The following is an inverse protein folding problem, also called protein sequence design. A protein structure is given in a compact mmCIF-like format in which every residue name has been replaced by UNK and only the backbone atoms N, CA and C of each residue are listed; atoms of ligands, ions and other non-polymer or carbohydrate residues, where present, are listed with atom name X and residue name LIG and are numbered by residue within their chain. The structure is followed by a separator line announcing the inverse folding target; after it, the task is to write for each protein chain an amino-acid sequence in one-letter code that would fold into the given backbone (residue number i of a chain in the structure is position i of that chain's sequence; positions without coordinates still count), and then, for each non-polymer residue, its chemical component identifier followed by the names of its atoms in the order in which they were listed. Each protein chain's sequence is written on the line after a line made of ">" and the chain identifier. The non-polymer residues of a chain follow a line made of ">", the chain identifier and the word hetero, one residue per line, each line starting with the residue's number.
data_IF_320083119960
#
_entry.id   IF_320083119960
#
_cell.length_a   1.000
_cell.length_b   1.000
_cell.length_c   1.000
_cell.angle_alpha   90.00
_cell.angle_beta   90.00
_cell.angle_gamma   90.00
#
_symmetry.space_group_name_H-M   'P 1'
#
loop_
_entity.id
_entity.type
_entity.pdbx_description
1 polymer ?
#
# COMPACT_ATOMS: atom_id res chain seq x y z
N UNK A 1 -5.04 -13.53 7.73
CA UNK A 1 -4.55 -12.11 8.89
C UNK A 1 -4.76 -10.71 8.34
N UNK A 2 -3.75 -10.84 7.09
CA UNK A 2 -3.68 -9.31 6.30
C UNK A 2 -4.92 -8.69 5.96
N UNK A 3 -5.68 -9.51 5.99
CA UNK A 3 -7.11 -9.05 5.74
C UNK A 3 -8.06 -7.97 6.42
N UNK A 4 -7.84 -9.18 7.82
CA UNK A 4 -8.33 -8.34 9.19
C UNK A 4 -7.16 -7.31 9.43
N UNK A 5 -6.30 -7.15 9.19
CA UNK A 5 -4.84 -5.62 9.36
C UNK A 5 -6.08 -4.83 8.94
N UNK A 6 -5.92 -4.78 7.33
CA UNK A 6 -6.66 -3.83 6.55
C UNK A 6 -7.71 -3.20 7.09
N UNK A 7 -8.98 -4.30 7.11
CA UNK A 7 -10.17 -3.80 7.88
C UNK A 7 -10.04 -3.12 9.38
N UNK A 8 -8.78 -3.71 10.31
CA UNK A 8 -8.56 -2.97 10.92
C UNK A 8 -7.71 -1.51 11.01
N UNK A 9 -7.42 -1.56 9.97
CA UNK A 9 -6.51 0.03 9.72
C UNK A 9 -7.63 0.80 8.89
N UNK A 10 -8.40 0.50 7.89
CA UNK A 10 -9.63 1.23 7.19
C UNK A 10 -10.44 1.66 8.43
N UNK A 11 -11.21 1.01 9.30
CA UNK A 11 -11.59 1.45 10.48
C UNK A 11 -11.40 2.66 10.87
N UNK A 12 -9.93 2.65 11.73
CA UNK A 12 -8.69 3.42 12.02
C UNK A 12 -9.36 4.97 10.93
N UNK A 13 -8.57 4.94 10.20
CA UNK A 13 -8.79 5.78 8.76
C UNK A 13 -10.25 6.52 8.94
N UNK A 14 -10.92 5.62 8.47
CA UNK A 14 -12.35 6.07 8.10
C UNK A 14 -12.83 7.10 9.86
N UNK A 15 -12.47 6.38 11.10
CA UNK A 15 -12.97 7.06 12.16
C UNK A 15 -11.53 8.44 12.36
N UNK A 16 -10.77 8.37 12.01
CA UNK A 16 -10.18 9.80 12.30
C UNK A 16 -10.07 10.60 11.25
N UNK A 17 -10.67 10.34 9.45
CA UNK A 17 -11.33 11.26 8.50
C UNK A 17 -12.41 11.77 9.33
N UNK A 18 -13.42 10.67 9.75
CA UNK A 18 -14.83 11.86 10.25
C UNK A 18 -14.83 12.62 11.27
N UNK A 19 -13.41 12.14 12.47
CA UNK A 19 -13.82 13.54 13.96
C UNK A 19 -12.80 14.32 13.22
N UNK A 20 -12.34 14.18 12.44
CA UNK A 20 -11.11 15.57 12.42
C UNK A 20 -11.42 16.41 11.02
N UNK A 21 -11.87 16.02 10.03
CA UNK A 21 -12.41 16.96 8.92
C UNK A 21 -14.29 16.26 8.70
N UNK A 22 -14.76 15.87 9.35
CA UNK A 22 -16.21 15.27 9.37
C UNK A 22 -16.59 14.78 8.23
N UNK A 23 -15.68 13.77 7.49
CA UNK A 23 -16.16 13.17 5.80
C UNK A 23 -14.76 12.16 6.03
N UNK A 24 -15.39 11.29 5.16
CA UNK A 24 -14.84 10.23 4.69
C UNK A 24 -13.37 10.53 4.16
N UNK A 25 -11.68 9.79 3.98
CA UNK A 25 -10.84 10.33 3.39
C UNK A 25 -11.18 10.36 1.66
N UNK A 26 -10.37 11.42 1.70
CA UNK A 26 -10.44 11.98 0.24
C UNK A 26 -8.96 11.29 -0.37
N UNK A 27 -8.99 11.90 -1.69
CA UNK A 27 -7.81 11.75 -3.21
C UNK A 27 -7.95 12.36 -3.92
N UNK A 28 -7.27 12.82 -4.63
CA UNK A 28 -7.48 13.53 -5.72
C UNK A 28 -8.45 12.83 -7.30
N UNK A 29 -9.59 13.17 -7.44
CA UNK A 29 -9.96 12.43 -8.63
C UNK A 29 -8.94 12.88 -9.90
N UNK A 30 -9.09 11.11 -10.61
CA UNK A 30 -8.27 10.64 -11.71
C UNK A 30 -8.81 10.31 -12.90
N UNK A 31 -8.88 10.19 -13.39
CA UNK A 31 -9.97 8.87 -14.92
C UNK A 31 -9.61 7.72 -14.58
N UNK A 32 -8.13 7.56 -13.56
CA UNK A 32 -7.51 5.98 -13.66
C UNK A 32 -8.14 5.68 -12.48
N UNK A 33 -8.78 5.95 -11.29
CA UNK A 33 -9.33 6.01 -9.73
C UNK A 33 -10.56 5.21 -10.23
N UNK A 34 -10.23 3.53 -9.35
CA UNK A 34 -11.85 2.90 -9.36
C UNK A 34 -12.52 3.48 -9.16
N UNK A 35 -13.77 3.79 -10.12
CA UNK A 35 -14.73 4.59 -9.56
C UNK A 35 -15.71 3.54 -8.44
N UNK A 36 -15.76 2.18 -7.83
CA UNK A 36 -16.38 1.88 -7.09
C UNK A 36 -15.76 1.85 -5.49
N UNK A 37 -14.55 2.70 -5.86
CA UNK A 37 -14.44 3.29 -4.27
C UNK A 37 -14.38 5.04 -3.70
N UNK A 38 -15.50 5.01 -5.30
CA UNK A 38 -15.68 6.66 -4.72
C UNK A 38 -17.30 7.11 -4.03
N UNK A 39 -17.50 7.95 -3.14
CA UNK A 39 -18.49 7.75 -2.49
C UNK A 39 -18.99 9.50 -2.65
N UNK A 40 -18.58 10.17 -2.83
CA UNK A 40 -18.79 11.57 -3.50
C UNK A 40 -18.62 12.42 -4.61
N UNK A 41 -19.38 13.30 -4.98
CA UNK A 41 -18.39 13.96 -6.32
C UNK A 41 -17.25 14.87 -5.58
N UNK A 42 -16.64 15.23 -6.92
CA UNK A 42 -15.77 15.83 -6.70
C UNK A 42 -15.12 17.01 -5.96
N UNK A 43 -15.15 17.36 -5.21
CA UNK A 43 -15.12 19.27 -4.35
C UNK A 43 -14.23 20.26 -5.33
N UNK A 44 -14.34 21.31 -4.70
CA UNK A 44 -13.44 22.66 -5.42
C UNK A 44 -12.49 22.40 -6.05
N UNK A 45 -11.52 21.17 -5.13
CA UNK A 45 -10.06 21.36 -4.86
C UNK A 45 -10.02 19.94 -5.93
N UNK A 46 -11.14 18.98 -6.64
CA UNK A 46 -10.78 18.40 -7.27
C UNK A 46 -10.74 16.79 -6.97
N UNK A 47 -11.14 17.09 -5.18
CA UNK A 47 -11.31 15.60 -4.51
C UNK A 47 -12.63 14.80 -4.46
N UNK A 48 -12.17 13.84 -3.89
CA UNK A 48 -13.37 12.80 -4.14
C UNK A 48 -12.97 12.20 -2.65
N UNK A 49 -14.41 12.07 -1.56
CA UNK A 49 -14.20 10.90 -0.39
C UNK A 49 -14.28 9.24 -1.06
N UNK A 50 -13.83 8.86 -0.70
CA UNK A 50 -13.48 7.39 -0.97
C UNK A 50 -13.92 6.16 0.12
N UNK A 51 -14.06 4.87 0.41
CA UNK A 51 -14.13 3.98 0.53
C UNK A 51 -13.09 2.74 0.10
N UNK A 52 -12.50 1.93 0.88
CA UNK A 52 -11.74 0.29 0.69
C UNK A 52 -12.81 -0.20 0.21
N UNK A 53 -13.06 -0.85 -0.96
CA UNK A 53 -13.81 -2.17 -1.58
C UNK A 53 -12.89 -3.64 -1.94
N UNK A 54 -13.57 -4.36 -1.70
CA UNK A 54 -13.07 -5.73 -1.68
C UNK A 54 -13.45 -6.10 -3.78
N UNK A 55 -12.31 -6.78 -4.08
CA UNK A 55 -11.59 -6.78 -5.10
C UNK A 55 -12.98 -8.29 -6.11
N UNK A 56 -12.97 -7.86 -7.02
CA UNK A 56 -14.61 -8.64 -7.82
C UNK A 56 -13.53 -9.62 -8.39
N UNK A 57 -12.52 -9.29 -9.03
CA UNK A 57 -11.55 -10.24 -9.58
C UNK A 57 -10.74 -11.08 -9.20
N UNK A 58 -10.50 -12.63 -9.04
CA UNK A 58 -9.24 -13.27 -9.00
C UNK A 58 -8.14 -13.45 -9.82
N UNK A 59 -6.87 -13.24 -8.85
CA UNK A 59 -6.03 -13.23 -9.30
C UNK A 59 -5.15 -14.15 -9.81
N UNK A 60 -4.38 -14.76 -10.71
CA UNK A 60 -4.08 -15.84 -11.38
C UNK A 60 -2.34 -16.01 -10.83
N UNK A 61 -2.41 -16.24 -9.70
CA UNK A 61 -1.39 -16.40 -8.74
C UNK A 61 -0.02 -17.20 -9.39
N UNK A 62 -0.53 -18.28 -10.48
CA UNK A 62 0.22 -19.31 -11.29
C UNK A 62 1.09 -18.53 -12.25
N UNK A 63 0.35 -18.00 -13.07
CA UNK A 63 0.86 -17.19 -14.08
C UNK A 63 1.77 -15.75 -13.70
N UNK A 64 1.30 -15.38 -12.46
CA UNK A 64 1.89 -14.11 -11.50
C UNK A 64 3.62 -15.17 -11.18
N UNK A 65 3.54 -16.19 -10.77
CA UNK A 65 4.71 -16.48 -10.01
C UNK A 65 5.63 -17.39 -11.21
N UNK A 66 5.14 -17.68 -12.19
CA UNK A 66 5.54 -18.22 -13.18
C UNK A 66 6.40 -16.92 -14.56
N UNK A 67 5.84 -15.64 -14.57
CA UNK A 67 6.42 -14.60 -14.93
C UNK A 67 7.37 -13.51 -13.84
N UNK A 68 7.32 -13.86 -12.98
CA UNK A 68 8.63 -13.59 -11.59
C UNK A 68 9.87 -14.66 -11.32
N UNK A 69 9.19 -16.46 -11.70
CA UNK A 69 10.52 -17.19 -11.21
C UNK A 69 10.60 -17.39 -10.19
N UNK A 70 9.65 -16.85 -9.28
CA UNK A 70 9.41 -17.14 -7.64
C UNK A 70 8.24 -17.36 -7.14
N UNK A 71 7.88 -17.89 -6.27
CA UNK A 71 6.62 -18.32 -5.39
C UNK A 71 6.29 -16.54 -4.56
N UNK A 72 5.01 -16.02 -4.57
CA UNK A 72 4.88 -15.22 -3.53
C UNK A 72 4.02 -15.21 -1.99
N UNK A 73 4.63 -15.19 -1.10
CA UNK A 73 4.25 -15.50 0.09
C UNK A 73 2.92 -15.44 0.42
N UNK A 74 1.84 -16.15 1.15
CA UNK A 74 0.83 -15.97 1.42
C UNK A 74 0.26 -14.57 1.51
N UNK A 75 1.01 -14.00 2.87
CA UNK A 75 0.74 -12.34 3.14
C UNK A 75 0.69 -11.34 1.99
N UNK A 76 1.91 -11.46 1.04
CA UNK A 76 1.83 -10.91 0.01
C UNK A 76 0.47 -10.63 -1.15
N UNK A 77 0.05 -11.95 -1.31
CA UNK A 77 -1.15 -12.16 -1.92
C UNK A 77 -2.35 -11.99 -1.65
N UNK A 78 -2.43 -12.36 -0.24
CA UNK A 78 -3.40 -11.27 0.49
C UNK A 78 -3.18 -9.95 0.45
N UNK A 79 -2.54 -9.24 0.58
CA UNK A 79 -2.55 -7.99 0.09
C UNK A 79 -3.11 -7.57 -1.14
N UNK A 80 -2.62 -8.05 -2.12
CA UNK A 80 -3.11 -7.65 -3.71
C UNK A 80 -4.05 -8.03 -3.83
N UNK A 81 -4.83 -9.23 -3.15
CA UNK A 81 -5.97 -9.41 -3.72
C UNK A 81 -7.50 -8.89 -3.12
N UNK A 82 -7.63 -8.64 -1.74
CA UNK A 82 -8.44 -8.67 -1.21
C UNK A 82 -8.84 -7.17 -1.06
N UNK A 83 -8.38 -6.46 -0.71
CA UNK A 83 -9.21 -4.94 -1.31
C UNK A 83 -8.51 -3.98 -2.34
N UNK A 84 -9.61 -3.08 -2.98
CA UNK A 84 -8.91 -1.85 -3.54
C UNK A 84 -9.18 -0.65 -2.81
N UNK A 85 -7.89 0.21 -3.33
CA UNK A 85 -7.95 1.49 -2.42
C UNK A 85 -6.71 2.67 -3.14
N UNK A 86 -6.82 3.61 -2.92
CA UNK A 86 -6.14 4.43 -3.69
C UNK A 86 -4.64 5.00 -3.02
N UNK A 87 -4.77 5.00 -2.17
CA UNK A 87 -3.46 5.44 -1.07
C UNK A 87 -3.55 5.02 0.60
N UNK A 88 -2.64 4.65 1.02
CA UNK A 88 -2.68 4.45 2.38
C UNK A 88 -2.31 5.10 3.48
N UNK A 89 -2.04 6.32 4.14
CA UNK A 89 -1.17 7.15 4.71
C UNK A 89 -1.41 6.64 6.32
N UNK A 90 -0.34 6.54 7.17
CA UNK A 90 -0.42 6.43 8.63
C UNK A 90 0.84 6.91 9.33
N UNK A 91 0.75 6.84 10.69
CA UNK A 91 2.09 6.53 11.68
C UNK A 91 2.64 5.26 12.06
N UNK A 92 3.72 5.63 12.06
CA UNK A 92 4.28 4.38 12.92
C UNK A 92 6.05 4.80 13.65
N UNK A 93 5.27 4.91 15.13
CA UNK A 93 6.49 5.93 15.72
C UNK A 93 6.27 7.08 14.87
N UNK A 94 7.80 7.71 14.85
CA UNK A 94 8.21 9.26 14.30
C UNK A 94 8.24 8.98 13.15
N UNK A 95 7.50 8.31 12.47
CA UNK A 95 7.48 8.29 11.02
C UNK A 95 6.10 8.34 10.20
N UNK A 96 6.30 8.74 9.31
CA UNK A 96 4.71 8.59 8.12
C UNK A 96 5.25 7.46 7.03
N UNK A 97 3.67 6.90 6.82
CA UNK A 97 4.15 5.71 5.91
C UNK A 97 3.22 6.26 4.68
N UNK A 98 3.44 5.86 3.55
CA UNK A 98 2.61 5.90 2.50
C UNK A 98 2.71 4.81 1.41
N UNK A 99 1.42 3.74 1.86
CA UNK A 99 1.63 2.53 1.06
C UNK A 99 0.80 3.18 -0.35
N UNK A 100 1.03 2.91 -1.42
CA UNK A 100 0.81 2.60 -2.78
C UNK A 100 -0.73 2.29 -3.13
N UNK A 101 -1.30 2.59 -3.92
CA UNK A 101 -3.25 2.58 -4.25
C UNK A 101 -2.94 0.85 -4.58
N UNK A 102 -3.65 0.10 -4.15
CA UNK A 102 -4.31 -1.17 -5.27
C UNK A 102 -5.51 -0.95 -6.18
N UNK A 103 -5.52 -0.25 -7.13
CA UNK A 103 -6.53 0.31 -7.96
C UNK A 103 -7.38 -0.59 -8.83
N UNK A 104 -7.10 -1.82 -8.59
CA UNK A 104 -7.69 -2.58 -9.41
C UNK A 104 -8.43 -2.31 -11.51
N UNK A 105 -8.06 -1.35 -11.94
CA UNK A 105 -8.39 -1.12 -13.09
C UNK A 105 -7.48 -1.19 -14.25
N UNK A 106 -6.41 -1.70 -14.02
CA UNK A 106 -5.41 -2.06 -14.97
C UNK A 106 -5.07 -3.65 -14.28
N UNK A 107 -5.95 -4.04 -13.23
CA UNK A 107 -5.59 -5.25 -12.74
C UNK A 107 -4.45 -5.33 -12.07
N UNK A 108 -3.89 -6.28 -11.33
CA UNK A 108 -3.16 -6.48 -9.92
C UNK A 108 -2.11 -6.69 -10.18
N UNK A 109 -2.59 -7.68 -11.38
CA UNK A 109 -1.23 -8.59 -12.13
C UNK A 109 0.37 -7.18 -12.46
N UNK A 110 -0.60 -6.19 -12.89
CA UNK A 110 0.51 -4.88 -13.47
C UNK A 110 1.11 -4.31 -12.35
N UNK A 111 0.16 -3.64 -11.24
CA UNK A 111 0.49 -3.59 -10.01
C UNK A 111 1.73 -4.46 -9.58
N UNK A 112 1.52 -5.90 -9.18
CA UNK A 112 2.68 -6.42 -8.66
C UNK A 112 3.98 -6.47 -9.40
N UNK A 113 3.59 -6.31 -10.77
CA UNK A 113 4.90 -6.38 -12.00
C UNK A 113 5.56 -4.85 -11.82
N UNK A 114 5.08 -3.88 -11.67
CA UNK A 114 5.61 -2.43 -11.65
C UNK A 114 6.21 -2.44 -10.35
N UNK A 115 5.77 -2.69 -9.23
CA UNK A 115 6.23 -2.72 -7.63
C UNK A 115 7.14 -3.05 -7.58
N UNK A 116 7.38 -4.69 -8.10
CA UNK A 116 8.89 -5.92 -8.47
C UNK A 116 9.59 -5.31 -9.47
N UNK A 117 9.24 -4.56 -10.72
CA UNK A 117 10.26 -3.89 -11.38
C UNK A 117 10.99 -2.52 -11.13
N UNK A 118 9.98 -1.68 -10.16
CA UNK A 118 10.99 -0.88 -9.19
C UNK A 118 11.60 -0.51 -8.65
N UNK A 119 11.51 -1.95 -7.38
CA UNK A 119 12.68 -2.66 -6.77
C UNK A 119 13.94 -3.16 -7.11
N UNK A 120 13.72 -3.32 -8.62
CA UNK A 120 14.61 -3.82 -9.06
C UNK A 120 16.04 -2.88 -9.27
N UNK A 121 15.59 -1.62 -9.80
CA UNK A 121 16.29 -0.69 -9.60
C UNK A 121 17.31 -0.74 -8.65
N UNK A 122 17.30 -0.91 -7.23
CA UNK A 122 17.37 -0.64 -6.27
C UNK A 122 18.29 -2.23 -5.52
N UNK A 123 17.65 -3.11 -5.44
CA UNK A 123 17.88 -4.48 -5.61
C UNK A 123 17.73 -5.93 -6.43
N UNK A 124 18.94 -5.00 -7.31
CA UNK A 124 18.84 -6.40 -8.44
C UNK A 124 18.73 -7.60 -8.49
N UNK A 125 18.14 -8.30 -8.92
CA UNK A 125 17.86 -10.25 -8.78
C UNK A 125 17.56 -10.59 -7.24
N UNK A 126 16.83 -9.66 -6.44
CA UNK A 126 15.86 -10.16 -5.12
C UNK A 126 14.93 -10.20 -5.47
N UNK A 127 13.84 -10.80 -4.18
CA UNK A 127 12.17 -11.00 -4.24
C UNK A 127 11.81 -10.06 -3.56
N UNK A 128 12.06 -8.56 -3.77
CA UNK A 128 12.00 -7.15 -2.51
C UNK A 128 10.70 -6.33 -3.57
N UNK A 129 9.57 -5.75 -3.54
CA UNK A 129 8.61 -5.57 -3.91
C UNK A 129 8.91 -3.72 -3.06
N UNK A 130 8.43 -2.62 -4.01
CA UNK A 130 8.08 -1.43 -3.51
C UNK A 130 7.02 -1.32 -3.60
N UNK A 131 7.03 -1.09 -1.94
CA UNK A 131 5.19 -0.66 -1.31
C UNK A 131 4.98 0.83 -1.17
N UNK A 132 5.46 1.83 -1.06
CA UNK A 132 5.13 3.18 -1.09
C UNK A 132 6.76 4.08 -0.86
N UNK A 133 6.01 5.06 -0.16
CA UNK A 133 7.22 6.02 0.35
C UNK A 133 7.03 6.24 1.80
N UNK A 134 7.82 7.08 2.22
CA UNK A 134 8.00 7.34 3.79
C UNK A 134 8.42 8.84 4.09
N UNK A 135 8.17 9.08 5.34
CA UNK A 135 8.85 10.57 5.78
C UNK A 135 9.39 10.37 7.21
N UNK A 136 10.74 10.02 7.27
CA UNK A 136 11.24 9.32 8.51
C UNK A 136 12.39 10.80 8.78
N UNK A 137 12.24 11.15 10.07
CA UNK A 137 12.87 12.79 10.77
C UNK A 137 12.66 13.81 9.46
N UNK A 138 11.57 13.70 8.78
CA UNK A 138 11.79 15.03 8.39
C UNK A 138 11.81 15.14 7.53
N UNK A 139 12.76 14.02 6.50
CA UNK A 139 13.44 13.65 5.06
C UNK A 139 12.44 12.58 4.47
N UNK A 140 12.01 12.96 3.32
CA UNK A 140 11.11 12.05 2.45
C UNK A 140 11.53 11.46 1.32
N UNK A 141 13.22 11.46 1.31
CA UNK A 141 13.58 10.18 0.06
C UNK A 141 13.53 8.89 0.88
N UNK A 142 12.72 8.54 1.89
CA UNK A 142 12.81 7.28 2.11
C UNK A 142 11.90 6.40 1.36
N UNK A 143 11.85 5.23 1.07
CA UNK A 143 10.78 4.31 0.46
C UNK A 143 10.22 3.31 1.30
N UNK A 144 9.22 2.36 1.08
CA UNK A 144 8.92 1.35 2.39
C UNK A 144 9.10 0.10 0.88
N UNK A 145 9.50 -1.11 1.55
CA UNK A 145 10.27 -2.25 0.99
C UNK A 145 9.12 -3.41 1.63
N UNK A 146 9.11 -4.65 0.49
CA UNK A 146 8.80 -5.71 1.40
C UNK A 146 9.52 -7.31 1.18
N UNK A 147 10.09 -7.61 1.59
CA UNK A 147 11.14 -8.42 1.22
C UNK A 147 10.18 -10.37 1.23
N UNK A 148 9.73 -10.80 0.02
CA UNK A 148 9.27 -11.81 0.18
C UNK A 148 9.70 -13.30 0.67
N UNK A 149 10.91 -13.38 0.99
CA UNK A 149 11.64 -14.72 1.32
C UNK A 149 11.53 -14.25 2.93
N UNK A 150 11.69 -13.10 3.45
CA UNK A 150 11.88 -12.98 5.24
C UNK A 150 10.77 -12.16 5.62
N UNK A 151 9.38 -12.10 4.56
CA UNK A 151 8.47 -11.02 5.29
C UNK A 151 8.40 -9.98 5.78
N UNK A 152 10.15 -9.07 5.72
CA UNK A 152 10.33 -8.19 6.70
C UNK A 152 9.47 -6.87 5.61
N UNK A 153 9.34 -5.85 6.20
CA UNK A 153 8.77 -4.64 5.93
C UNK A 153 9.73 -3.34 6.60
N UNK A 154 10.52 -2.92 5.62
CA UNK A 154 11.59 -1.90 6.12
C UNK A 154 11.81 -0.43 4.66
N UNK A 155 12.02 0.41 5.83
CA UNK A 155 12.43 1.49 4.87
C UNK A 155 13.99 1.67 4.62
N UNK A 156 14.20 2.08 3.32
CA UNK A 156 15.55 1.94 2.60
C UNK A 156 15.79 3.51 1.85
N UNK A 157 16.65 4.32 1.75
CA UNK A 157 17.11 5.43 1.64
C UNK A 157 18.31 5.60 0.96
N UNK A 158 17.90 5.47 -0.59
CA UNK A 158 19.26 5.15 -1.74
C UNK A 158 20.10 5.78 -1.49
N UNK A 159 20.42 6.94 -1.12
CA UNK A 159 21.38 8.34 -1.82
C UNK A 159 22.45 7.49 -0.36
N UNK A 160 22.24 6.97 0.86
CA UNK A 160 22.58 6.73 1.51
C UNK A 160 23.04 5.11 2.14
N UNK A 161 22.05 4.55 1.69
CA UNK A 161 22.23 2.99 1.12
C UNK A 161 21.61 2.63 3.12
N UNK A 162 20.78 4.06 3.91
CA UNK A 162 20.34 3.67 5.12
C UNK A 162 19.13 2.45 5.04
N UNK A 163 19.08 1.83 5.89
CA UNK A 163 17.98 0.73 6.25
C UNK A 163 17.09 1.14 7.76
N UNK A 164 16.15 0.65 7.82
CA UNK A 164 15.32 1.15 8.94
C UNK A 164 14.17 -0.18 8.99
N UNK A 165 14.11 -1.07 9.92
CA UNK A 165 13.34 -2.25 9.62
C UNK A 165 11.85 -1.68 10.90
N UNK A 166 10.59 -2.18 9.89
CA UNK A 166 9.30 -1.55 10.81
C UNK A 166 8.40 -2.57 11.01
N UNK A 167 8.52 -3.91 10.27
CA UNK A 167 8.27 -4.86 11.13
C UNK A 167 8.12 -6.28 10.14
N UNK A 168 8.51 -7.04 10.65
CA UNK A 168 8.07 -8.59 10.38
C UNK A 168 7.24 -9.27 9.88
N UNK A 169 6.16 -8.52 9.32
CA UNK A 169 4.70 -8.71 8.65
C UNK A 169 4.55 -7.36 7.83
N UNK A 170 3.78 -7.65 7.02
CA UNK A 170 2.44 -6.56 6.39
C UNK A 170 1.69 -6.22 7.74
N UNK A 171 0.98 -7.20 8.06
CA UNK A 171 -0.28 -7.55 8.77
C UNK A 171 0.33 -6.91 10.21
N UNK A 172 1.53 -7.66 10.72
CA UNK A 172 1.74 -6.25 12.08
C UNK A 172 2.09 -4.76 11.90
N UNK A 173 2.47 -4.89 10.44
CA UNK A 173 2.99 -3.34 10.37
C UNK A 173 1.13 -2.35 10.16
N UNK A 174 0.59 -2.94 10.02
CA UNK A 174 -1.24 -2.24 9.53
C UNK A 174 -1.78 -2.61 10.73
N UNK A 175 -1.52 -3.46 12.01
CA UNK A 175 -2.13 -3.31 13.12
C UNK A 175 -1.83 -2.41 14.01
N UNK A 176 -0.50 -2.02 13.92
CA UNK A 176 0.18 -0.99 14.54
C UNK A 176 0.11 0.29 14.26
N UNK A 177 0.02 0.64 12.53
CA UNK A 177 -0.07 1.91 12.42
C UNK A 177 -0.95 2.50 13.13
N UNK A 178 -0.80 3.89 13.26
CA UNK A 178 -1.92 4.80 13.57
C UNK A 178 -2.55 5.57 12.11
N UNK A 179 -4.08 5.78 11.96
CA UNK A 179 -4.00 6.48 10.82
C UNK A 179 -3.88 7.56 10.68
N UNK A 180 -3.53 8.58 9.60
CA UNK A 180 -3.63 9.77 9.18
C UNK A 180 -3.38 10.04 8.08
N UNK A 181 -3.91 11.50 7.86
CA UNK A 181 -3.85 11.70 6.60
C UNK A 181 -2.66 12.80 6.25
#
# INVERSE_FOLDING_TARGET
>A
MMKTALEGFFRRLQTFSQSTFGTFPTVCFTDELNRDLIVSAPDEDGEVQWKPVLQKTSVDWKNMEDRLGFRLCPELKEYYSIWSFPVLTGKFGNSTLTFYGINALEGVEKTVLQEYTDAQYVFPNSQIFLLGNAVIHDQDDWFIYFDNKTQKVFCYESDTGKEVLLAYSLAGLFDRMEASI
#
